data_IF_117497311638
#
_entry.id   IF_117497311638
#
_cell.length_a   1.000
_cell.length_b   1.000
_cell.length_c   1.000
_cell.angle_alpha   90.00
_cell.angle_beta   90.00
_cell.angle_gamma   90.00
#
_symmetry.space_group_name_H-M   'P 1'
#
loop_
_entity.id
_entity.type
_entity.pdbx_description
1 polymer ?
#
# COMPACT_ATOMS: atom_id res chain seq x y z
N UNK A 1 -17.46 -26.86 -10.53
CA UNK A 1 -17.47 -25.58 -10.99
C UNK A 1 -17.50 -24.70 -10.23
N UNK A 2 -16.65 -23.47 -9.44
CA UNK A 2 -17.05 -22.67 -8.22
C UNK A 2 -17.27 -21.86 -8.51
N UNK A 3 -18.14 -20.59 -7.95
CA UNK A 3 -18.50 -19.62 -8.23
C UNK A 3 -17.48 -18.38 -8.17
N UNK A 4 -17.59 -17.29 -8.87
CA UNK A 4 -16.83 -16.23 -8.88
C UNK A 4 -17.79 -15.20 -8.73
N UNK A 5 -17.68 -14.52 -7.65
CA UNK A 5 -18.03 -12.55 -7.30
C UNK A 5 -17.58 -12.14 -7.68
N UNK A 6 -17.86 -10.81 -8.79
CA UNK A 6 -16.88 -9.38 -9.06
C UNK A 6 -17.57 -8.57 -8.50
N UNK A 7 -16.61 -7.61 -7.67
CA UNK A 7 -17.19 -6.21 -6.77
C UNK A 7 -16.58 -5.20 -7.41
N UNK A 8 -17.54 -4.04 -7.36
CA UNK A 8 -16.70 -2.98 -7.61
C UNK A 8 -17.70 -1.96 -6.45
N UNK A 9 -16.76 -1.32 -6.29
CA UNK A 9 -16.52 0.20 -5.44
C UNK A 9 -16.85 0.94 -5.95
N UNK A 10 -18.25 1.98 -6.22
CA UNK A 10 -18.32 3.62 -7.18
C UNK A 10 -18.16 4.68 -5.98
N UNK A 11 -17.74 5.73 -6.18
CA UNK A 11 -18.48 6.76 -6.01
C UNK A 11 -18.64 8.28 -6.93
N UNK A 12 -20.26 8.68 -6.83
CA UNK A 12 -20.53 9.58 -7.53
C UNK A 12 -20.21 8.89 -9.08
N UNK A 13 -20.82 7.87 -9.45
CA UNK A 13 -20.43 6.98 -11.00
C UNK A 13 -19.28 6.69 -11.27
N UNK A 14 -18.26 7.31 -10.08
CA UNK A 14 -16.66 6.99 -10.91
C UNK A 14 -16.41 5.15 -10.18
N UNK A 15 -15.45 4.35 -10.71
CA UNK A 15 -14.99 3.36 -10.18
C UNK A 15 -13.63 3.28 -9.07
N UNK A 16 -14.44 3.17 -8.32
CA UNK A 16 -12.97 3.41 -7.67
C UNK A 16 -11.93 1.95 -7.39
N UNK A 17 -12.80 0.95 -7.26
CA UNK A 17 -11.56 -0.53 -7.37
C UNK A 17 -12.64 -1.17 -7.78
N UNK A 18 -12.20 -2.76 -7.89
CA UNK A 18 -12.68 -3.58 -8.31
C UNK A 18 -11.79 -4.79 -7.82
N UNK A 19 -12.60 -5.93 -7.88
CA UNK A 19 -11.79 -7.43 -7.65
C UNK A 19 -12.55 -8.54 -7.77
N UNK A 20 -12.44 -9.66 -8.28
CA UNK A 20 -13.24 -10.91 -7.84
C UNK A 20 -12.57 -11.63 -6.88
N UNK A 21 -13.42 -12.48 -6.19
CA UNK A 21 -13.66 -13.34 -5.17
C UNK A 21 -14.07 -14.51 -4.73
N UNK A 22 -13.92 -15.59 -4.37
CA UNK A 22 -14.43 -16.89 -4.08
C UNK A 22 -16.33 -16.48 -3.50
N UNK A 23 -15.81 -15.33 -2.55
CA UNK A 23 -17.26 -15.32 -1.88
C UNK A 23 -17.81 -13.76 -2.11
N UNK A 24 -19.22 -13.27 -2.08
CA UNK A 24 -19.49 -11.24 -1.84
C UNK A 24 -18.15 -10.82 -1.25
N UNK A 25 -17.82 -11.07 0.55
CA UNK A 25 -17.29 -10.94 1.54
C UNK A 25 -16.04 -10.52 1.02
N UNK A 26 -15.69 -11.90 0.22
CA UNK A 26 -13.84 -11.30 -0.24
C UNK A 26 -13.71 -10.70 -1.04
N UNK A 27 -14.74 -10.77 -2.31
CA UNK A 27 -14.31 -9.77 -3.09
C UNK A 27 -14.82 -8.48 -2.83
N UNK A 28 -15.73 -7.64 -1.75
CA UNK A 28 -15.63 -6.66 -1.41
C UNK A 28 -14.27 -6.24 -0.69
N UNK A 29 -14.23 -7.07 0.23
CA UNK A 29 -12.81 -6.32 1.20
C UNK A 29 -11.42 -6.28 -0.04
N UNK A 30 -11.46 -7.19 -1.18
CA UNK A 30 -10.43 -6.56 -2.04
C UNK A 30 -10.92 -5.71 -2.56
N UNK A 31 -11.92 -6.01 -3.20
CA UNK A 31 -11.77 -4.15 -4.13
C UNK A 31 -11.66 -2.85 -3.14
N UNK A 32 -12.20 -3.27 -1.97
CA UNK A 32 -11.83 -1.92 -0.88
C UNK A 32 -10.56 -1.94 -1.07
N UNK A 33 -9.34 -3.07 -1.03
CA UNK A 33 -7.96 -2.67 -0.79
C UNK A 33 -7.12 -2.04 -2.08
N UNK A 34 -8.04 -2.36 -3.54
CA UNK A 34 -7.90 -1.90 -4.44
C UNK A 34 -8.41 -0.44 -4.64
N UNK A 35 -9.40 -0.29 -4.38
CA UNK A 35 -9.72 0.93 -4.22
C UNK A 35 -8.89 1.86 -3.30
N UNK A 36 -8.38 1.07 -2.48
CA UNK A 36 -7.21 2.06 -1.23
C UNK A 36 -6.31 2.25 -2.22
N UNK A 37 -5.80 1.27 -3.43
CA UNK A 37 -4.62 1.52 -3.64
C UNK A 37 -4.27 2.72 -4.36
N UNK A 38 -5.36 2.45 -5.45
CA UNK A 38 -6.13 3.71 -6.17
C UNK A 38 -5.53 5.02 -5.53
N UNK A 39 -6.46 4.97 -4.66
CA UNK A 39 -6.38 6.93 -3.72
C UNK A 39 -4.85 7.10 -3.53
N UNK A 40 -4.00 5.95 -3.25
CA UNK A 40 -2.78 6.03 -2.30
C UNK A 40 -1.89 6.52 -3.82
N UNK A 41 -2.13 5.96 -4.39
CA UNK A 41 -1.11 5.83 -6.19
C UNK A 41 0.17 4.55 -5.65
N UNK A 42 -0.71 3.74 -5.05
CA UNK A 42 0.39 2.28 -4.59
C UNK A 42 0.20 1.28 -5.94
N UNK A 43 -0.93 1.82 -6.53
CA UNK A 43 -1.16 0.90 -7.70
C UNK A 43 -0.24 0.02 -8.61
N UNK A 44 -0.30 -1.31 -8.86
CA UNK A 44 0.84 -2.25 -9.30
C UNK A 44 1.56 -1.65 -10.75
N UNK A 45 0.78 -0.52 -11.23
CA UNK A 45 1.68 0.20 -12.60
C UNK A 45 2.07 1.50 -12.36
N UNK A 46 2.54 1.37 -10.97
CA UNK A 46 2.91 2.73 -10.61
C UNK A 46 4.25 2.88 -11.28
N UNK A 47 4.65 4.52 -11.35
CA UNK A 47 5.81 4.44 -11.82
C UNK A 47 7.16 3.74 -10.45
N UNK A 48 7.85 2.80 -11.02
CA UNK A 48 8.66 2.31 -9.72
C UNK A 48 9.81 3.52 -8.86
N UNK A 49 10.25 3.51 -7.58
CA UNK A 49 10.75 4.34 -7.11
C UNK A 49 12.14 4.50 -7.58
N UNK A 50 12.63 5.33 -7.92
CA UNK A 50 13.67 5.98 -8.29
C UNK A 50 15.20 6.01 -7.57
N UNK A 51 15.77 5.20 -7.46
CA UNK A 51 17.03 5.22 -6.90
C UNK A 51 18.03 5.96 -7.59
N UNK A 52 17.53 7.36 -7.61
CA UNK A 52 18.70 8.12 -8.32
C UNK A 52 20.17 8.21 -7.55
N UNK A 53 21.28 8.80 -8.49
CA UNK A 53 22.60 9.07 -8.38
C UNK A 53 22.65 9.97 -7.12
N UNK A 54 21.41 10.81 -6.68
CA UNK A 54 21.47 11.94 -5.86
C UNK A 54 20.94 11.47 -4.45
N UNK A 55 21.20 10.04 -4.10
CA UNK A 55 20.57 9.30 -2.96
C UNK A 55 22.50 9.13 -2.08
N UNK A 56 23.25 9.42 -2.95
CA UNK A 56 24.85 10.04 -2.29
C UNK A 56 25.16 11.18 -1.55
N UNK A 57 24.31 11.96 -2.13
CA UNK A 57 24.50 13.44 -1.72
C UNK A 57 23.43 13.69 -0.71
N UNK A 58 22.30 12.83 0.09
CA UNK A 58 21.13 13.31 1.15
C UNK A 58 22.30 13.02 2.41
N UNK A 59 21.81 13.89 3.24
CA UNK A 59 23.20 13.61 4.25
C UNK A 59 22.10 12.89 5.24
N UNK A 60 22.45 11.88 5.58
CA UNK A 60 22.12 10.84 6.56
C UNK A 60 22.53 11.38 8.01
N UNK A 61 21.57 11.68 8.21
CA UNK A 61 21.80 11.95 9.45
C UNK A 61 22.01 10.52 10.77
N UNK A 62 23.17 10.15 10.71
CA UNK A 62 23.64 8.86 11.59
C UNK A 62 23.69 9.33 12.98
N UNK A 63 23.30 10.36 13.57
CA UNK A 63 23.31 11.22 14.65
C UNK A 63 22.07 10.71 15.25
N UNK A 64 21.09 10.57 14.15
CA UNK A 64 19.50 10.56 14.59
C UNK A 64 19.33 9.31 15.36
N UNK A 65 19.27 8.80 16.52
CA UNK A 65 18.09 7.95 16.84
C UNK A 65 16.90 7.66 16.74
N UNK A 66 16.53 6.23 16.55
CA UNK A 66 15.07 6.23 16.46
C UNK A 66 14.27 6.07 17.35
N UNK A 67 13.37 6.98 17.75
CA UNK A 67 12.83 7.02 18.98
C UNK A 67 12.28 6.46 19.62
N UNK A 68 12.01 4.91 19.41
CA UNK A 68 11.28 3.77 19.63
C UNK A 68 12.36 3.32 20.04
N UNK A 69 13.93 3.29 19.67
CA UNK A 69 15.06 2.26 20.63
C UNK A 69 15.33 2.93 21.77
N UNK A 70 14.84 4.02 21.74
CA UNK A 70 14.88 4.69 23.72
C UNK A 70 15.07 4.22 25.03
N UNK A 71 13.79 3.22 24.43
CA UNK A 71 13.28 2.45 25.40
C UNK A 71 13.77 0.81 25.96
N UNK A 72 14.93 0.73 25.16
CA UNK A 72 15.66 -0.60 25.00
C UNK A 72 17.35 -0.42 25.15
N UNK A 73 17.35 -0.78 26.98
CA UNK A 73 18.68 -0.77 27.67
C UNK A 73 19.40 -1.94 27.04
N UNK A 74 20.53 -1.42 26.04
CA UNK A 74 21.01 -2.20 25.04
C UNK A 74 21.78 -2.51 26.47
N UNK A 75 22.32 -4.42 26.68
CA UNK A 75 23.27 -4.92 27.58
C UNK A 75 24.65 -4.04 27.00
N UNK A 76 25.27 -4.26 27.75
CA UNK A 76 26.79 -3.46 27.76
C UNK A 76 27.91 -4.89 27.82
#
# INVERSE_FOLDING_TARGET
MLAVYYVGIYSDKQLLGKSAGETVTIAEEMAARNALKNLMGTDDGRKPMKFDSDLSEIPLDFSRVNPSLKSLKLPR
#
